data_IF_728012207973
#
_entry.id   IF_728012207973
#
_cell.length_a   1.000
_cell.length_b   1.000
_cell.length_c   1.000
_cell.angle_alpha   90.00
_cell.angle_beta   90.00
_cell.angle_gamma   90.00
#
_symmetry.space_group_name_H-M   'P 1'
#
loop_
_entity.id
_entity.type
_entity.pdbx_description
1 polymer ?
2 polymer ?
3 water ?
#
# COMPACT_ATOMS: atom_id res chain seq x y z
N UNK A 1 10.70 20.87 -10.54
CA UNK A 1 10.57 19.61 -9.75
C UNK A 1 9.73 18.56 -10.49
N UNK A 2 8.57 18.99 -10.96
CA UNK A 2 7.67 18.10 -11.69
C UNK A 2 7.70 18.41 -13.17
N UNK A 3 8.09 17.43 -13.97
CA UNK A 3 8.17 17.59 -15.41
C UNK A 3 6.91 17.06 -16.09
N UNK A 4 6.15 17.94 -16.73
CA UNK A 4 4.95 17.50 -17.44
C UNK A 4 5.42 16.75 -18.67
N UNK A 5 4.90 15.55 -18.88
CA UNK A 5 5.30 14.80 -20.04
C UNK A 5 4.12 14.51 -20.97
N UNK A 6 4.32 14.79 -22.25
CA UNK A 6 3.31 14.53 -23.26
C UNK A 6 3.95 13.66 -24.32
N UNK A 7 3.27 13.47 -25.44
CA UNK A 7 3.84 12.62 -26.49
C UNK A 7 5.12 13.23 -27.05
N UNK A 8 5.08 14.53 -27.38
CA UNK A 8 6.24 15.20 -27.97
C UNK A 8 7.56 15.05 -27.21
N UNK A 9 7.50 14.76 -25.92
CA UNK A 9 8.74 14.64 -25.16
C UNK A 9 8.88 13.37 -24.34
N UNK A 10 8.14 12.33 -24.72
CA UNK A 10 8.19 11.06 -24.02
C UNK A 10 9.60 10.45 -24.01
N UNK A 11 10.14 10.23 -25.21
CA UNK A 11 11.46 9.65 -25.38
C UNK A 11 12.53 10.43 -24.64
N UNK A 12 12.47 11.75 -24.74
CA UNK A 12 13.45 12.61 -24.09
C UNK A 12 13.48 12.39 -22.57
N UNK A 13 12.30 12.36 -21.96
CA UNK A 13 12.23 12.17 -20.52
C UNK A 13 12.49 10.73 -20.06
N UNK A 14 12.00 9.74 -20.82
CA UNK A 14 12.25 8.36 -20.42
C UNK A 14 13.75 8.10 -20.42
N UNK A 15 14.46 8.70 -21.36
CA UNK A 15 15.91 8.54 -21.46
C UNK A 15 16.58 9.03 -20.18
N UNK A 16 16.08 10.14 -19.64
CA UNK A 16 16.62 10.68 -18.40
C UNK A 16 16.27 9.73 -17.26
N UNK A 17 15.01 9.30 -17.23
CA UNK A 17 14.54 8.38 -16.19
C UNK A 17 15.36 7.09 -16.25
N UNK A 18 15.69 6.67 -17.48
CA UNK A 18 16.49 5.47 -17.67
C UNK A 18 17.78 5.58 -16.86
N UNK A 19 18.24 6.81 -16.65
CA UNK A 19 19.46 7.02 -15.89
C UNK A 19 19.22 7.33 -14.42
N UNK A 20 18.24 8.19 -14.13
CA UNK A 20 17.95 8.56 -12.75
C UNK A 20 17.65 7.36 -11.88
N UNK A 21 16.92 6.39 -12.42
CA UNK A 21 16.55 5.22 -11.65
C UNK A 21 17.74 4.37 -11.24
N UNK A 22 18.88 4.58 -11.89
CA UNK A 22 20.06 3.81 -11.54
C UNK A 22 20.51 4.13 -10.11
N UNK A 23 20.48 5.41 -9.74
CA UNK A 23 20.88 5.84 -8.40
C UNK A 23 19.68 6.07 -7.47
N UNK A 24 18.50 6.26 -8.05
CA UNK A 24 17.29 6.50 -7.27
C UNK A 24 16.27 5.41 -7.60
N UNK A 25 16.50 4.24 -7.00
CA UNK A 25 15.66 3.06 -7.23
C UNK A 25 14.30 3.05 -6.53
N UNK A 26 14.09 3.97 -5.60
CA UNK A 26 12.81 4.05 -4.91
C UNK A 26 11.89 4.98 -5.70
N UNK A 27 10.86 4.42 -6.34
CA UNK A 27 9.96 5.25 -7.12
C UNK A 27 8.51 5.21 -6.62
N UNK A 28 8.03 6.35 -6.15
CA UNK A 28 6.67 6.46 -5.66
C UNK A 28 5.78 6.78 -6.84
N UNK A 29 4.57 6.22 -6.86
CA UNK A 29 3.71 6.47 -8.00
C UNK A 29 2.23 6.58 -7.69
N UNK A 30 1.51 7.18 -8.61
CA UNK A 30 0.07 7.31 -8.50
C UNK A 30 -0.48 7.47 -9.90
N UNK A 31 -1.79 7.27 -10.04
CA UNK A 31 -2.41 7.42 -11.33
C UNK A 31 -3.75 8.14 -11.20
N UNK A 32 -4.32 8.48 -12.35
CA UNK A 32 -5.61 9.14 -12.42
C UNK A 32 -6.31 8.42 -13.57
N UNK A 33 -7.51 7.91 -13.31
CA UNK A 33 -8.29 7.21 -14.33
C UNK A 33 -9.73 7.74 -14.30
N UNK A 34 -10.55 7.34 -15.28
CA UNK A 34 -11.93 7.85 -15.29
C UNK A 34 -12.92 7.27 -14.29
N UNK A 35 -12.47 7.05 -13.06
CA UNK A 35 -13.35 6.53 -12.03
C UNK A 35 -13.68 5.05 -12.14
N UNK A 36 -14.82 4.66 -11.58
CA UNK A 36 -15.29 3.29 -11.58
C UNK A 36 -16.65 3.35 -12.25
N UNK A 37 -16.85 2.56 -13.30
CA UNK A 37 -18.12 2.60 -14.01
C UNK A 37 -18.89 1.31 -14.13
N UNK A 38 -18.22 0.18 -13.94
CA UNK A 38 -18.89 -1.11 -14.09
C UNK A 38 -19.04 -1.96 -12.84
N UNK A 39 -19.87 -2.98 -12.98
CA UNK A 39 -20.17 -3.91 -11.91
C UNK A 39 -19.79 -5.31 -12.35
N UNK A 40 -19.10 -6.06 -11.47
CA UNK A 40 -18.67 -7.43 -11.73
C UNK A 40 -19.85 -8.35 -12.01
N UNK A 41 -19.65 -9.34 -12.87
CA UNK A 41 -20.72 -10.28 -13.18
C UNK A 41 -20.23 -11.67 -12.83
N UNK A 42 -21.13 -12.54 -12.40
CA UNK A 42 -20.74 -13.89 -12.04
C UNK A 42 -20.68 -14.16 -10.55
N UNK A 43 -20.00 -15.26 -10.20
CA UNK A 43 -19.86 -15.69 -8.82
C UNK A 43 -18.53 -15.27 -8.24
N UNK A 44 -18.44 -15.28 -6.91
CA UNK A 44 -17.21 -14.90 -6.26
C UNK A 44 -16.85 -15.83 -5.12
N UNK A 45 -15.61 -16.30 -5.17
CA UNK A 45 -15.05 -17.22 -4.19
C UNK A 45 -14.87 -16.62 -2.79
N UNK A 46 -14.83 -15.29 -2.70
CA UNK A 46 -14.63 -14.63 -1.41
C UNK A 46 -14.71 -13.11 -1.56
N UNK A 47 -14.47 -12.40 -0.47
CA UNK A 47 -14.50 -10.94 -0.53
C UNK A 47 -13.31 -10.41 -1.33
N UNK A 48 -12.16 -11.06 -1.20
CA UNK A 48 -10.97 -10.67 -1.92
C UNK A 48 -11.22 -10.84 -3.43
N UNK A 49 -11.85 -11.97 -3.79
CA UNK A 49 -12.15 -12.27 -5.18
C UNK A 49 -13.14 -11.24 -5.73
N UNK A 50 -14.15 -10.88 -4.94
CA UNK A 50 -15.12 -9.89 -5.40
C UNK A 50 -14.41 -8.55 -5.67
N UNK A 51 -13.56 -8.10 -4.74
CA UNK A 51 -12.84 -6.84 -4.93
C UNK A 51 -12.00 -6.89 -6.19
N UNK A 52 -11.35 -8.03 -6.44
CA UNK A 52 -10.53 -8.17 -7.63
C UNK A 52 -11.36 -8.16 -8.90
N UNK A 53 -12.49 -8.88 -8.90
CA UNK A 53 -13.36 -8.92 -10.07
C UNK A 53 -13.95 -7.54 -10.34
N UNK A 54 -14.14 -6.76 -9.26
CA UNK A 54 -14.68 -5.41 -9.38
C UNK A 54 -13.64 -4.55 -10.10
N UNK A 55 -12.39 -4.73 -9.68
CA UNK A 55 -11.29 -3.99 -10.26
C UNK A 55 -11.12 -4.42 -11.73
N UNK A 56 -11.11 -5.73 -11.97
CA UNK A 56 -10.95 -6.26 -13.32
C UNK A 56 -11.94 -5.72 -14.34
N UNK A 57 -13.23 -5.82 -14.06
CA UNK A 57 -14.23 -5.35 -15.00
C UNK A 57 -14.10 -3.85 -15.29
N UNK A 58 -13.48 -3.10 -14.39
CA UNK A 58 -13.31 -1.66 -14.63
C UNK A 58 -12.00 -1.31 -15.29
N UNK A 59 -10.92 -1.98 -14.87
CA UNK A 59 -9.62 -1.75 -15.47
C UNK A 59 -9.67 -2.14 -16.95
N UNK A 60 -10.32 -3.24 -17.27
CA UNK A 60 -10.42 -3.69 -18.66
C UNK A 60 -11.19 -2.71 -19.56
N UNK A 61 -12.11 -1.94 -18.98
CA UNK A 61 -12.91 -1.01 -19.77
C UNK A 61 -12.41 0.42 -19.89
N UNK A 62 -11.60 0.88 -18.94
CA UNK A 62 -11.16 2.25 -18.98
C UNK A 62 -9.73 2.47 -19.39
N UNK A 63 -9.42 3.72 -19.73
CA UNK A 63 -8.07 4.11 -20.15
C UNK A 63 -7.44 5.00 -19.09
N UNK A 64 -6.19 4.72 -18.74
CA UNK A 64 -5.49 5.54 -17.75
C UNK A 64 -5.38 6.96 -18.28
N UNK A 65 -5.51 7.94 -17.40
CA UNK A 65 -5.42 9.34 -17.81
C UNK A 65 -4.10 9.99 -17.41
N UNK A 66 -3.52 9.59 -16.28
CA UNK A 66 -2.28 10.20 -15.83
C UNK A 66 -1.45 9.29 -14.94
N UNK A 67 -0.12 9.35 -15.10
CA UNK A 67 0.79 8.57 -14.29
C UNK A 67 1.78 9.53 -13.64
N UNK A 68 2.05 9.33 -12.37
CA UNK A 68 2.98 10.17 -11.65
C UNK A 68 4.08 9.33 -11.02
N UNK A 69 5.34 9.72 -11.25
CA UNK A 69 6.46 8.99 -10.70
C UNK A 69 7.47 9.95 -10.07
N UNK A 70 7.83 9.67 -8.83
CA UNK A 70 8.80 10.47 -8.10
C UNK A 70 9.93 9.51 -7.75
N UNK A 71 11.16 9.89 -8.09
CA UNK A 71 12.29 9.01 -7.81
C UNK A 71 13.10 9.46 -6.60
N UNK A 72 13.54 8.49 -5.80
CA UNK A 72 14.31 8.75 -4.58
C UNK A 72 15.27 7.58 -4.31
N UNK A 73 16.18 7.78 -3.37
CA UNK A 73 17.11 6.71 -3.04
C UNK A 73 16.79 6.11 -1.67
N UNK A 74 17.64 5.19 -1.23
CA UNK A 74 17.48 4.50 0.04
C UNK A 74 17.32 5.45 1.22
N UNK A 75 17.96 6.61 1.13
CA UNK A 75 17.91 7.61 2.20
C UNK A 75 16.83 8.68 2.00
N UNK A 76 15.94 8.46 1.04
CA UNK A 76 14.87 9.40 0.78
C UNK A 76 15.29 10.71 0.15
N UNK A 77 16.37 10.68 -0.61
CA UNK A 77 16.86 11.89 -1.27
C UNK A 77 16.41 11.90 -2.72
N UNK A 78 16.19 13.10 -3.25
CA UNK A 78 15.76 13.26 -4.64
C UNK A 78 16.93 13.53 -5.58
N UNK A 79 16.79 13.16 -6.86
CA UNK A 79 17.89 13.42 -7.79
C UNK A 79 17.93 14.93 -8.02
N UNK A 80 19.14 15.48 -8.27
CA UNK A 80 19.23 16.93 -8.50
C UNK A 80 18.39 17.38 -9.69
N UNK A 81 17.64 18.45 -9.50
CA UNK A 81 16.80 18.97 -10.56
C UNK A 81 15.37 18.43 -10.52
N UNK A 82 15.01 17.65 -11.53
CA UNK A 82 13.67 17.08 -11.59
C UNK A 82 13.62 15.74 -10.88
N UNK A 83 12.68 15.60 -9.95
CA UNK A 83 12.53 14.37 -9.18
C UNK A 83 11.25 13.64 -9.52
N UNK A 84 10.29 14.39 -10.05
CA UNK A 84 8.99 13.85 -10.37
C UNK A 84 8.58 14.06 -11.82
N UNK A 85 8.00 13.03 -12.43
CA UNK A 85 7.53 13.09 -13.80
C UNK A 85 6.05 12.78 -13.86
N UNK A 86 5.30 13.62 -14.55
CA UNK A 86 3.86 13.42 -14.68
C UNK A 86 3.53 13.19 -16.15
N UNK A 87 3.23 11.93 -16.46
CA UNK A 87 2.87 11.53 -17.82
C UNK A 87 1.39 11.71 -18.05
N UNK A 88 1.05 12.42 -19.11
CA UNK A 88 -0.34 12.66 -19.46
C UNK A 88 -0.67 11.83 -20.70
N UNK A 89 -1.66 10.94 -20.56
CA UNK A 89 -2.05 10.05 -21.65
C UNK A 89 -3.22 10.53 -22.48
N UNK A 90 -3.30 10.02 -23.70
CA UNK A 90 -4.36 10.39 -24.62
C UNK A 90 -5.70 9.85 -24.12
N UNK A 91 -6.67 10.75 -24.02
CA UNK A 91 -8.01 10.39 -23.56
C UNK A 91 -9.00 11.26 -24.35
N UNK A 92 -10.10 10.66 -24.80
CA UNK A 92 -11.10 11.37 -25.58
C UNK A 92 -12.47 11.34 -24.89
N UNK A 93 -12.90 12.49 -24.39
CA UNK A 93 -14.18 12.59 -23.69
C UNK A 93 -15.40 12.31 -24.56
N UNK A 94 -15.20 12.23 -25.87
CA UNK A 94 -16.30 11.97 -26.80
C UNK A 94 -16.36 10.50 -27.20
N UNK A 95 -15.22 9.83 -27.11
CA UNK A 95 -15.17 8.43 -27.47
C UNK A 95 -15.05 7.54 -26.23
N UNK A 96 -14.04 7.82 -25.41
CA UNK A 96 -13.78 7.04 -24.22
C UNK A 96 -14.86 6.98 -23.15
N UNK A 97 -14.87 5.84 -22.45
CA UNK A 97 -15.83 5.53 -21.39
C UNK A 97 -15.34 6.18 -20.11
N UNK A 98 -16.26 6.61 -19.26
CA UNK A 98 -15.85 7.23 -18.02
C UNK A 98 -16.99 7.52 -17.08
N UNK A 99 -16.65 7.84 -15.84
CA UNK A 99 -17.66 8.16 -14.84
C UNK A 99 -17.75 9.68 -14.72
N UNK A 100 -18.95 10.20 -14.96
CA UNK A 100 -19.23 11.63 -14.90
C UNK A 100 -18.51 12.38 -13.80
N UNK A 101 -18.78 12.04 -12.55
CA UNK A 101 -18.16 12.72 -11.41
C UNK A 101 -16.64 12.73 -11.43
N UNK A 102 -16.02 11.60 -11.82
CA UNK A 102 -14.57 11.52 -11.86
C UNK A 102 -13.98 12.53 -12.83
N UNK A 103 -14.60 12.65 -14.00
CA UNK A 103 -14.12 13.60 -15.00
C UNK A 103 -14.26 15.02 -14.49
N UNK A 104 -15.39 15.30 -13.85
CA UNK A 104 -15.62 16.62 -13.30
C UNK A 104 -14.61 16.93 -12.20
N UNK A 105 -14.36 15.94 -11.33
CA UNK A 105 -13.40 16.12 -10.25
C UNK A 105 -12.02 16.45 -10.84
N UNK A 106 -11.63 15.70 -11.87
CA UNK A 106 -10.34 15.90 -12.51
C UNK A 106 -10.24 17.24 -13.24
N UNK A 107 -11.35 17.69 -13.80
CA UNK A 107 -11.37 18.97 -14.50
C UNK A 107 -11.07 20.06 -13.47
N UNK A 108 -11.72 19.96 -12.31
CA UNK A 108 -11.52 20.93 -11.25
C UNK A 108 -10.08 20.90 -10.72
N UNK A 109 -9.43 19.74 -10.84
CA UNK A 109 -8.05 19.55 -10.37
C UNK A 109 -6.98 20.09 -11.31
N UNK A 110 -7.37 20.46 -12.53
CA UNK A 110 -6.39 21.00 -13.46
C UNK A 110 -6.10 20.18 -14.70
N UNK A 111 -6.68 18.98 -14.80
CA UNK A 111 -6.45 18.15 -15.97
C UNK A 111 -7.07 18.83 -17.20
N UNK A 112 -6.25 19.06 -18.22
CA UNK A 112 -6.72 19.69 -19.45
C UNK A 112 -7.00 18.60 -20.44
N UNK A 113 -8.23 18.07 -20.44
CA UNK A 113 -8.58 17.00 -21.35
C UNK A 113 -8.35 17.29 -22.81
N UNK A 114 -8.61 18.52 -23.22
CA UNK A 114 -8.43 18.92 -24.62
C UNK A 114 -7.01 18.61 -25.05
N UNK A 115 -6.03 18.94 -24.22
CA UNK A 115 -4.64 18.69 -24.55
C UNK A 115 -4.31 17.20 -24.44
N UNK A 116 -5.05 16.48 -23.60
CA UNK A 116 -4.81 15.04 -23.45
C UNK A 116 -5.25 14.37 -24.74
N UNK A 117 -6.37 14.84 -25.27
CA UNK A 117 -6.93 14.32 -26.51
C UNK A 117 -6.08 14.60 -27.74
N UNK A 118 -5.36 15.73 -27.73
CA UNK A 118 -4.54 16.11 -28.87
C UNK A 118 -3.06 15.76 -28.77
N UNK A 119 -2.49 15.92 -27.58
CA UNK A 119 -1.07 15.65 -27.39
C UNK A 119 -0.73 14.52 -26.42
N UNK A 120 -1.76 13.89 -25.85
CA UNK A 120 -1.56 12.81 -24.90
C UNK A 120 -0.67 11.66 -25.35
N UNK A 121 -0.01 11.01 -24.39
CA UNK A 121 0.88 9.89 -24.65
C UNK A 121 0.10 8.62 -25.03
N UNK A 122 0.71 7.76 -25.85
CA UNK A 122 0.08 6.51 -26.29
C UNK A 122 0.58 5.44 -25.34
N UNK A 123 -0.33 4.82 -24.61
CA UNK A 123 0.08 3.80 -23.65
C UNK A 123 0.87 2.67 -24.28
N UNK A 124 0.52 2.29 -25.51
CA UNK A 124 1.22 1.22 -26.20
C UNK A 124 2.71 1.54 -26.31
N UNK A 125 3.02 2.78 -26.69
CA UNK A 125 4.40 3.21 -26.82
C UNK A 125 5.05 3.36 -25.45
N UNK A 126 4.28 3.86 -24.48
CA UNK A 126 4.79 4.05 -23.12
C UNK A 126 5.13 2.69 -22.52
N UNK A 127 4.33 1.69 -22.84
CA UNK A 127 4.57 0.33 -22.33
C UNK A 127 5.96 -0.11 -22.75
N UNK A 128 6.23 -0.03 -24.05
CA UNK A 128 7.52 -0.43 -24.60
C UNK A 128 8.63 0.33 -23.90
N UNK A 129 8.47 1.64 -23.73
CA UNK A 129 9.49 2.45 -23.06
C UNK A 129 9.72 1.96 -21.63
N UNK A 130 8.64 1.66 -20.89
CA UNK A 130 8.78 1.17 -19.52
C UNK A 130 9.67 -0.07 -19.49
N UNK A 131 9.41 -1.00 -20.39
CA UNK A 131 10.20 -2.23 -20.44
C UNK A 131 11.66 -1.98 -20.80
N UNK A 132 11.89 -1.20 -21.86
CA UNK A 132 13.24 -0.91 -22.32
C UNK A 132 13.93 0.22 -21.56
N UNK A 133 13.65 0.37 -20.27
CA UNK A 133 14.29 1.43 -19.52
C UNK A 133 14.66 1.01 -18.09
N UNK A 134 14.41 -0.25 -17.77
CA UNK A 134 14.74 -0.80 -16.48
C UNK A 134 14.06 -0.24 -15.24
N UNK A 135 12.83 0.22 -15.41
CA UNK A 135 12.07 0.77 -14.29
C UNK A 135 11.04 -0.25 -13.79
N UNK A 136 10.62 -1.10 -14.72
CA UNK A 136 9.60 -2.09 -14.45
C UNK A 136 9.88 -3.56 -14.18
N UNK A 137 11.11 -4.06 -14.10
CA UNK A 137 11.06 -5.48 -13.87
C UNK A 137 12.17 -6.33 -13.28
N UNK A 138 11.85 -6.85 -12.09
CA UNK A 138 12.70 -7.73 -11.29
C UNK A 138 14.13 -7.27 -11.05
N UNK A 139 14.40 -6.01 -11.38
CA UNK A 139 15.74 -5.42 -11.19
C UNK A 139 16.01 -5.34 -9.67
N UNK A 140 15.96 -4.12 -9.15
CA UNK A 140 16.18 -3.89 -7.73
C UNK A 140 15.47 -2.61 -7.31
N UNK A 141 14.25 -2.45 -7.80
CA UNK A 141 13.44 -1.28 -7.52
C UNK A 141 12.46 -1.47 -6.36
N UNK A 142 12.16 -0.36 -5.67
CA UNK A 142 11.21 -0.34 -4.57
C UNK A 142 10.09 0.59 -5.02
N UNK A 143 8.89 0.06 -5.19
CA UNK A 143 7.75 0.87 -5.59
C UNK A 143 6.97 1.31 -4.35
N UNK A 144 6.71 2.60 -4.26
CA UNK A 144 5.97 3.16 -3.14
C UNK A 144 4.65 3.65 -3.71
N UNK A 145 3.55 3.31 -3.04
CA UNK A 145 2.25 3.72 -3.54
C UNK A 145 1.21 3.97 -2.45
N UNK A 146 0.03 4.42 -2.87
CA UNK A 146 -1.05 4.71 -1.93
C UNK A 146 -2.41 4.24 -2.45
N UNK A 147 -3.04 3.30 -1.73
CA UNK A 147 -4.35 2.77 -2.13
C UNK A 147 -4.21 2.48 -3.63
N UNK A 148 -3.26 1.61 -3.94
CA UNK A 148 -2.86 1.29 -5.31
C UNK A 148 -3.45 0.16 -6.17
N UNK A 149 -4.45 -0.57 -5.69
CA UNK A 149 -5.01 -1.63 -6.51
C UNK A 149 -5.22 -1.24 -7.98
N UNK A 150 -5.95 -0.15 -8.20
CA UNK A 150 -6.22 0.29 -9.57
C UNK A 150 -4.98 0.82 -10.27
N UNK A 151 -4.13 1.52 -9.52
CA UNK A 151 -2.92 2.09 -10.08
C UNK A 151 -2.08 0.98 -10.73
N UNK A 152 -1.86 -0.12 -10.01
CA UNK A 152 -1.08 -1.22 -10.58
C UNK A 152 -1.89 -2.02 -11.59
N UNK A 153 -3.21 -2.00 -11.43
CA UNK A 153 -4.07 -2.70 -12.38
C UNK A 153 -3.88 -2.03 -13.74
N UNK A 154 -3.96 -0.72 -13.78
CA UNK A 154 -3.76 -0.03 -15.05
C UNK A 154 -2.37 -0.26 -15.65
N UNK A 155 -1.34 -0.30 -14.80
CA UNK A 155 0.01 -0.52 -15.31
C UNK A 155 0.14 -1.93 -15.89
N UNK A 156 -0.39 -2.93 -15.18
CA UNK A 156 -0.32 -4.31 -15.66
C UNK A 156 -1.05 -4.44 -17.01
N UNK A 157 -2.15 -3.71 -17.14
CA UNK A 157 -2.93 -3.74 -18.36
C UNK A 157 -2.12 -3.23 -19.54
N UNK A 158 -1.39 -2.15 -19.31
CA UNK A 158 -0.56 -1.53 -20.34
C UNK A 158 0.63 -2.41 -20.70
N UNK A 159 1.38 -2.82 -19.69
CA UNK A 159 2.56 -3.66 -19.89
C UNK A 159 2.30 -4.99 -20.58
N UNK A 160 1.14 -5.59 -20.34
CA UNK A 160 0.85 -6.87 -20.98
C UNK A 160 0.00 -6.65 -22.22
N UNK A 161 -0.50 -5.43 -22.36
CA UNK A 161 -1.36 -5.04 -23.48
C UNK A 161 -2.55 -5.99 -23.63
N UNK A 162 -3.15 -6.37 -22.52
CA UNK A 162 -4.32 -7.25 -22.56
C UNK A 162 -5.16 -7.13 -21.31
N UNK A 163 -6.37 -7.67 -21.38
CA UNK A 163 -7.28 -7.70 -20.25
C UNK A 163 -6.53 -8.35 -19.08
N UNK A 164 -6.93 -8.00 -17.86
CA UNK A 164 -6.28 -8.57 -16.68
C UNK A 164 -6.67 -10.03 -16.54
N UNK A 165 -5.81 -10.83 -15.89
CA UNK A 165 -6.05 -12.25 -15.66
C UNK A 165 -7.42 -12.45 -14.99
N UNK A 166 -8.15 -13.47 -15.42
CA UNK A 166 -9.47 -13.73 -14.84
C UNK A 166 -9.39 -14.05 -13.35
N UNK A 167 -8.34 -14.79 -12.96
CA UNK A 167 -8.11 -15.18 -11.58
C UNK A 167 -7.22 -14.21 -10.80
N UNK A 168 -7.63 -13.92 -9.57
CA UNK A 168 -6.89 -13.01 -8.70
C UNK A 168 -5.45 -13.44 -8.47
N UNK A 169 -5.23 -14.72 -8.21
CA UNK A 169 -3.88 -15.24 -7.95
C UNK A 169 -2.96 -15.05 -9.15
N UNK A 170 -3.51 -15.19 -10.35
CA UNK A 170 -2.71 -15.01 -11.55
C UNK A 170 -2.30 -13.54 -11.69
N UNK A 171 -3.19 -12.64 -11.34
CA UNK A 171 -2.88 -11.21 -11.43
C UNK A 171 -1.69 -10.88 -10.54
N UNK A 172 -1.66 -11.44 -9.34
CA UNK A 172 -0.56 -11.17 -8.42
C UNK A 172 0.75 -11.84 -8.84
N UNK A 173 0.66 -12.95 -9.56
CA UNK A 173 1.88 -13.61 -10.03
C UNK A 173 2.52 -12.66 -11.04
N UNK A 174 1.70 -12.12 -11.93
CA UNK A 174 2.16 -11.18 -12.93
C UNK A 174 2.61 -9.88 -12.29
N UNK A 175 1.88 -9.43 -11.28
CA UNK A 175 2.25 -8.20 -10.61
C UNK A 175 3.68 -8.33 -10.07
N UNK A 176 3.98 -9.49 -9.48
CA UNK A 176 5.31 -9.72 -8.92
C UNK A 176 6.44 -9.69 -9.95
N UNK A 177 6.17 -10.19 -11.14
CA UNK A 177 7.18 -10.20 -12.19
C UNK A 177 7.59 -8.77 -12.56
N UNK A 178 6.60 -7.89 -12.77
CA UNK A 178 6.91 -6.51 -13.12
C UNK A 178 7.25 -5.64 -11.92
N UNK A 179 6.60 -5.86 -10.79
CA UNK A 179 6.88 -5.03 -9.62
C UNK A 179 7.11 -5.95 -8.42
N UNK A 180 8.27 -6.62 -8.39
CA UNK A 180 8.58 -7.53 -7.28
C UNK A 180 8.51 -6.90 -5.89
N UNK A 181 8.76 -5.60 -5.78
CA UNK A 181 8.72 -4.95 -4.49
C UNK A 181 7.79 -3.74 -4.46
N UNK A 182 6.75 -3.82 -3.65
CA UNK A 182 5.76 -2.75 -3.54
C UNK A 182 5.37 -2.50 -2.11
N UNK A 183 5.40 -1.24 -1.70
CA UNK A 183 4.97 -0.85 -0.37
C UNK A 183 3.81 0.13 -0.57
N UNK A 184 2.62 -0.27 -0.13
CA UNK A 184 1.46 0.59 -0.26
C UNK A 184 1.33 1.31 1.08
N UNK A 185 1.60 2.61 1.05
CA UNK A 185 1.56 3.44 2.24
C UNK A 185 0.26 3.40 3.02
N UNK A 186 -0.87 3.29 2.32
CA UNK A 186 -2.16 3.26 3.01
C UNK A 186 -2.30 1.95 3.76
N UNK A 187 -1.73 0.90 3.21
CA UNK A 187 -1.78 -0.40 3.88
C UNK A 187 -0.91 -0.27 5.14
N UNK A 188 0.28 0.29 4.98
CA UNK A 188 1.19 0.48 6.12
C UNK A 188 0.53 1.31 7.21
N UNK A 189 -0.35 2.24 6.83
CA UNK A 189 -1.05 3.10 7.79
C UNK A 189 -1.95 2.34 8.76
N UNK A 190 -2.34 1.13 8.39
CA UNK A 190 -3.19 0.35 9.27
C UNK A 190 -2.42 -0.07 10.50
N UNK A 191 -1.09 -0.11 10.40
CA UNK A 191 -0.25 -0.49 11.54
C UNK A 191 0.17 0.71 12.37
N UNK A 192 -0.17 1.91 11.89
CA UNK A 192 0.16 3.15 12.60
C UNK A 192 -1.10 3.72 13.24
N UNK A 193 -1.24 3.43 14.52
CA UNK A 193 -2.38 3.85 15.33
C UNK A 193 -2.91 5.26 15.11
N UNK A 194 -2.02 6.24 14.91
CA UNK A 194 -2.48 7.62 14.75
C UNK A 194 -2.55 8.14 13.32
N UNK A 195 -2.47 7.26 12.34
CA UNK A 195 -2.55 7.67 10.95
C UNK A 195 -3.79 7.07 10.29
N UNK A 196 -4.58 7.92 9.65
CA UNK A 196 -5.80 7.49 8.98
C UNK A 196 -6.17 8.43 7.85
N UNK A 197 -7.11 7.99 7.00
CA UNK A 197 -7.55 8.81 5.88
C UNK A 197 -6.76 8.69 4.59
N UNK A 198 -7.07 9.57 3.65
CA UNK A 198 -6.40 9.56 2.35
C UNK A 198 -5.08 10.30 2.40
N UNK A 199 -4.44 10.44 1.24
CA UNK A 199 -3.14 11.12 1.14
C UNK A 199 -3.05 12.51 1.76
N UNK A 200 -4.04 13.36 1.48
CA UNK A 200 -4.05 14.72 1.99
C UNK A 200 -4.13 14.76 3.52
N UNK A 201 -4.87 13.83 4.09
CA UNK A 201 -5.01 13.77 5.53
C UNK A 201 -3.74 13.24 6.18
N UNK A 202 -3.07 12.32 5.51
CA UNK A 202 -1.84 11.75 6.03
C UNK A 202 -0.72 12.78 5.96
N UNK A 203 -0.73 13.60 4.90
CA UNK A 203 0.28 14.64 4.73
C UNK A 203 0.14 15.61 5.89
N UNK A 204 -1.11 15.93 6.23
CA UNK A 204 -1.41 16.84 7.33
C UNK A 204 -0.90 16.25 8.64
N UNK A 205 -1.26 14.99 8.90
CA UNK A 205 -0.86 14.32 10.13
C UNK A 205 0.65 14.18 10.25
N UNK A 206 1.33 13.99 9.13
CA UNK A 206 2.79 13.84 9.13
C UNK A 206 3.48 15.18 8.90
N UNK A 207 2.69 16.21 8.64
CA UNK A 207 3.21 17.55 8.40
C UNK A 207 4.19 17.52 7.24
N UNK A 208 3.71 17.10 6.09
CA UNK A 208 4.55 17.03 4.91
C UNK A 208 4.31 18.24 4.02
N UNK A 209 5.36 18.64 3.29
CA UNK A 209 5.26 19.78 2.40
C UNK A 209 4.66 19.39 1.06
N UNK A 210 3.41 19.80 0.85
CA UNK A 210 2.71 19.52 -0.40
C UNK A 210 3.22 20.43 -1.52
N UNK A 211 3.52 19.82 -2.67
CA UNK A 211 4.05 20.54 -3.82
C UNK A 211 3.26 20.32 -5.11
N UNK A 212 2.74 21.40 -5.68
CA UNK A 212 1.99 21.31 -6.92
C UNK A 212 0.47 21.13 -6.82
N UNK A 213 -0.20 20.86 -7.94
CA UNK A 213 -1.66 20.66 -8.00
C UNK A 213 -2.05 19.51 -7.09
N UNK A 214 -2.44 19.83 -5.86
CA UNK A 214 -2.79 18.81 -4.89
C UNK A 214 -4.00 17.95 -5.23
N UNK A 215 -3.90 17.23 -6.34
CA UNK A 215 -4.97 16.33 -6.78
C UNK A 215 -4.65 15.66 -8.11
N UNK A 216 -3.36 15.60 -8.43
CA UNK A 216 -2.89 14.97 -9.66
C UNK A 216 -1.81 13.95 -9.36
N UNK A 217 -1.61 13.03 -10.31
CA UNK A 217 -0.63 11.96 -10.17
C UNK A 217 0.76 12.37 -9.64
N UNK A 218 1.40 13.32 -10.32
CA UNK A 218 2.72 13.76 -9.90
C UNK A 218 2.77 14.28 -8.47
N UNK A 219 1.89 15.21 -8.16
CA UNK A 219 1.80 15.80 -6.84
C UNK A 219 1.59 14.73 -5.75
N UNK A 220 0.69 13.79 -6.02
CA UNK A 220 0.41 12.72 -5.08
C UNK A 220 1.61 11.80 -4.83
N UNK A 221 2.32 11.46 -5.91
CA UNK A 221 3.49 10.59 -5.79
C UNK A 221 4.53 11.22 -4.88
N UNK A 222 4.64 12.55 -4.92
CA UNK A 222 5.59 13.24 -4.08
C UNK A 222 5.23 13.00 -2.62
N UNK A 223 3.97 13.27 -2.26
CA UNK A 223 3.50 13.04 -0.89
C UNK A 223 3.69 11.57 -0.47
N UNK A 224 3.39 10.64 -1.36
CA UNK A 224 3.55 9.23 -1.03
C UNK A 224 4.99 8.92 -0.62
N UNK A 225 5.93 9.34 -1.46
CA UNK A 225 7.32 9.10 -1.17
C UNK A 225 7.75 9.69 0.15
N UNK A 226 7.30 10.92 0.41
CA UNK A 226 7.64 11.61 1.65
C UNK A 226 7.04 10.89 2.84
N UNK A 227 5.81 10.42 2.67
CA UNK A 227 5.11 9.70 3.73
C UNK A 227 5.79 8.38 4.03
N UNK A 228 6.23 7.69 2.99
CA UNK A 228 6.88 6.41 3.18
C UNK A 228 8.13 6.53 4.03
N UNK A 229 9.07 7.38 3.62
CA UNK A 229 10.32 7.52 4.36
C UNK A 229 10.13 8.02 5.78
N UNK A 230 9.25 9.00 5.98
CA UNK A 230 9.04 9.48 7.33
C UNK A 230 8.50 8.32 8.18
N UNK A 231 7.42 7.69 7.69
CA UNK A 231 6.81 6.56 8.39
C UNK A 231 7.79 5.41 8.62
N UNK A 232 8.67 5.19 7.64
CA UNK A 232 9.63 4.10 7.75
C UNK A 232 10.62 4.26 8.89
N UNK A 233 10.87 5.49 9.34
CA UNK A 233 11.81 5.72 10.42
C UNK A 233 11.03 5.91 11.72
N UNK A 234 9.92 6.63 11.61
CA UNK A 234 9.07 6.93 12.75
C UNK A 234 8.36 5.72 13.38
N UNK A 235 7.63 4.95 12.58
CA UNK A 235 6.88 3.80 13.10
C UNK A 235 7.50 2.45 12.80
N UNK A 236 8.31 2.38 11.77
CA UNK A 236 8.95 1.12 11.44
C UNK A 236 10.44 1.33 11.74
N UNK A 237 11.07 0.32 12.34
CA UNK A 237 12.47 0.42 12.68
C UNK A 237 13.42 0.51 11.50
N UNK A 238 13.18 1.51 10.64
CA UNK A 238 14.01 1.75 9.46
C UNK A 238 14.04 0.59 8.48
N UNK A 239 13.15 -0.37 8.66
CA UNK A 239 13.09 -1.52 7.76
C UNK A 239 11.73 -2.21 7.73
N UNK A 240 11.04 -2.09 6.60
CA UNK A 240 9.73 -2.70 6.42
C UNK A 240 9.82 -4.22 6.28
N UNK A 241 9.07 -4.94 7.12
CA UNK A 241 9.04 -6.40 7.10
C UNK A 241 8.33 -6.86 5.81
N UNK A 242 9.11 -7.38 4.87
CA UNK A 242 8.57 -7.85 3.59
C UNK A 242 7.52 -8.94 3.70
N UNK A 243 7.72 -9.85 4.64
CA UNK A 243 6.79 -10.95 4.85
C UNK A 243 5.39 -10.42 5.09
N UNK A 244 5.30 -9.29 5.79
CA UNK A 244 4.01 -8.70 6.13
C UNK A 244 3.52 -7.54 5.25
N UNK A 245 4.42 -6.84 4.59
CA UNK A 245 4.02 -5.69 3.79
C UNK A 245 4.35 -5.66 2.31
N UNK A 246 5.38 -6.40 1.89
CA UNK A 246 5.76 -6.39 0.49
C UNK A 246 4.75 -7.03 -0.46
N UNK A 247 4.36 -6.29 -1.50
CA UNK A 247 3.45 -6.80 -2.49
C UNK A 247 1.98 -6.74 -2.10
N UNK A 248 1.69 -6.14 -0.94
CA UNK A 248 0.33 -6.05 -0.47
C UNK A 248 -0.31 -4.70 -0.79
N UNK A 249 -1.32 -4.72 -1.65
CA UNK A 249 -2.02 -3.49 -2.06
C UNK A 249 -3.24 -3.25 -1.20
N UNK A 250 -3.45 -2.02 -0.77
CA UNK A 250 -4.60 -1.73 0.06
C UNK A 250 -5.91 -2.12 -0.62
N UNK A 251 -6.74 -2.87 0.10
CA UNK A 251 -8.02 -3.30 -0.45
C UNK A 251 -8.01 -4.71 -1.03
N UNK A 252 -7.01 -5.02 -1.84
CA UNK A 252 -6.91 -6.34 -2.45
C UNK A 252 -6.21 -7.32 -1.53
N UNK B 1 10.05 -5.39 32.35
CA UNK B 1 10.08 -4.14 31.55
C UNK B 1 8.87 -4.15 30.63
N UNK B 2 9.05 -4.63 29.39
CA UNK B 2 7.97 -4.70 28.42
C UNK B 2 7.05 -5.88 28.72
N UNK B 3 7.47 -6.71 29.65
CA UNK B 3 6.72 -7.89 30.09
C UNK B 3 5.23 -7.59 30.33
N UNK B 4 4.96 -6.60 31.17
CA UNK B 4 3.60 -6.21 31.52
C UNK B 4 2.74 -5.92 30.29
N UNK B 5 3.23 -5.03 29.44
CA UNK B 5 2.52 -4.64 28.22
C UNK B 5 2.19 -5.84 27.33
N UNK B 6 3.13 -6.76 27.20
CA UNK B 6 2.92 -7.93 26.38
C UNK B 6 1.85 -8.85 26.95
N UNK B 7 1.79 -8.96 28.27
CA UNK B 7 0.79 -9.83 28.88
C UNK B 7 -0.60 -9.23 28.79
N UNK B 8 -0.69 -7.90 28.86
CA UNK B 8 -1.97 -7.21 28.75
C UNK B 8 -2.55 -7.59 27.39
N UNK B 9 -1.73 -7.41 26.35
CA UNK B 9 -2.12 -7.71 24.99
C UNK B 9 -2.50 -9.18 24.84
N UNK B 10 -1.67 -10.05 25.41
CA UNK B 10 -1.90 -11.49 25.32
C UNK B 10 -3.17 -11.94 26.02
N UNK B 11 -3.38 -11.48 27.24
CA UNK B 11 -4.57 -11.85 27.98
C UNK B 11 -5.83 -11.43 27.24
N UNK B 12 -5.76 -10.29 26.54
CA UNK B 12 -6.89 -9.81 25.78
C UNK B 12 -7.19 -10.75 24.62
N UNK B 13 -6.17 -11.04 23.82
CA UNK B 13 -6.30 -11.92 22.66
C UNK B 13 -6.73 -13.33 23.06
N UNK B 14 -6.08 -13.86 24.08
CA UNK B 14 -6.37 -15.20 24.58
C UNK B 14 -7.78 -15.36 25.15
N UNK B 15 -8.30 -14.30 25.76
CA UNK B 15 -9.64 -14.35 26.34
C UNK B 15 -10.72 -14.76 25.33
N UNK B 16 -10.48 -14.50 24.05
CA UNK B 16 -11.43 -14.87 23.01
C UNK B 16 -11.31 -16.34 22.63
N UNK B 17 -10.12 -16.91 22.84
CA UNK B 17 -9.88 -18.31 22.47
C UNK B 17 -10.34 -19.35 23.48
N UNK B 18 -10.17 -19.06 24.77
CA UNK B 18 -10.60 -20.02 25.79
C UNK B 18 -12.05 -20.44 25.62
N UNK B 19 -12.31 -21.70 25.98
CA UNK B 19 -13.65 -22.26 25.90
C UNK B 19 -14.16 -22.29 24.47
N UNK B 20 -13.26 -22.09 23.51
CA UNK B 20 -13.59 -22.11 22.10
C UNK B 20 -12.61 -23.08 21.43
N UNK B 21 -11.44 -23.21 22.03
CA UNK B 21 -10.40 -24.10 21.52
C UNK B 21 -9.79 -24.83 22.70
N UNK B 22 -9.11 -25.96 22.47
CA UNK B 22 -8.48 -26.75 23.54
C UNK B 22 -7.66 -25.91 24.52
N UNK B 23 -8.03 -25.96 25.79
CA UNK B 23 -7.37 -25.21 26.84
C UNK B 23 -5.85 -25.25 26.79
N UNK B 24 -5.26 -26.44 26.67
CA UNK B 24 -3.80 -26.57 26.63
C UNK B 24 -3.15 -25.89 25.43
N UNK B 25 -3.79 -25.97 24.27
CA UNK B 25 -3.23 -25.37 23.07
C UNK B 25 -3.29 -23.84 23.15
N UNK B 26 -4.36 -23.32 23.76
CA UNK B 26 -4.50 -21.87 23.91
C UNK B 26 -3.38 -21.39 24.85
N UNK B 27 -3.13 -22.17 25.90
CA UNK B 27 -2.07 -21.84 26.86
C UNK B 27 -0.71 -21.80 26.18
N UNK B 28 -0.45 -22.78 25.32
CA UNK B 28 0.82 -22.81 24.62
C UNK B 28 0.90 -21.62 23.69
N UNK B 29 -0.20 -21.38 22.96
CA UNK B 29 -0.29 -20.25 22.03
C UNK B 29 0.07 -18.97 22.80
N UNK B 30 -0.53 -18.80 23.98
CA UNK B 30 -0.27 -17.64 24.80
C UNK B 30 1.19 -17.54 25.21
N UNK B 31 1.72 -18.63 25.75
CA UNK B 31 3.11 -18.64 26.20
C UNK B 31 4.10 -18.46 25.06
N UNK B 32 3.84 -19.12 23.93
CA UNK B 32 4.72 -19.02 22.78
C UNK B 32 4.72 -17.61 22.18
N UNK B 33 3.55 -16.98 22.17
CA UNK B 33 3.39 -15.64 21.64
C UNK B 33 4.22 -14.65 22.45
N UNK B 34 4.13 -14.77 23.78
CA UNK B 34 4.90 -13.90 24.66
C UNK B 34 6.38 -14.02 24.32
N UNK B 35 6.85 -15.25 24.17
CA UNK B 35 8.24 -15.50 23.85
C UNK B 35 8.61 -14.84 22.52
N UNK B 36 7.81 -15.08 21.49
CA UNK B 36 8.07 -14.52 20.17
C UNK B 36 8.08 -13.00 20.18
N UNK B 37 7.11 -12.41 20.88
CA UNK B 37 7.02 -10.95 20.96
C UNK B 37 8.18 -10.34 21.72
N UNK B 38 8.58 -10.98 22.82
CA UNK B 38 9.72 -10.49 23.60
C UNK B 38 10.97 -10.52 22.74
N UNK B 39 11.12 -11.59 21.96
CA UNK B 39 12.28 -11.72 21.10
C UNK B 39 12.25 -10.62 20.03
N UNK B 40 11.10 -10.48 19.39
CA UNK B 40 10.94 -9.48 18.33
C UNK B 40 11.11 -8.03 18.78
N UNK B 41 10.62 -7.70 19.97
CA UNK B 41 10.71 -6.32 20.47
C UNK B 41 12.06 -5.88 21.03
N UNK B 42 12.96 -6.81 21.31
CA UNK B 42 14.26 -6.43 21.86
C UNK B 42 15.03 -5.54 20.88
N UNK B 43 15.45 -4.37 21.36
CA UNK B 43 16.17 -3.44 20.51
C UNK B 43 15.21 -2.54 19.77
N UNK B 44 13.92 -2.68 20.05
CA UNK B 44 12.88 -1.90 19.39
C UNK B 44 11.83 -1.42 20.40
N UNK B 45 12.29 -1.14 21.62
CA UNK B 45 11.40 -0.68 22.69
C UNK B 45 12.02 0.59 23.25
N UNK B 46 11.34 1.72 23.07
CA UNK B 46 11.84 3.00 23.55
C UNK B 46 10.86 3.67 24.50
N UNK B 47 10.93 3.34 25.80
CA UNK B 47 10.03 3.95 26.79
C UNK B 47 10.07 5.47 26.79
N UNK B 48 11.09 6.04 26.17
CA UNK B 48 11.24 7.49 26.10
C UNK B 48 10.32 8.04 25.00
N UNK B 49 10.20 7.30 23.90
CA UNK B 49 9.35 7.67 22.76
C UNK B 49 8.49 6.46 22.40
N UNK B 50 7.40 6.22 23.16
CA UNK B 50 6.50 5.09 22.94
C UNK B 50 5.91 4.89 21.54
N UNK B 51 5.77 5.97 20.78
CA UNK B 51 5.23 5.90 19.42
C UNK B 51 6.27 5.28 18.48
N UNK B 52 7.54 5.48 18.81
CA UNK B 52 8.64 4.97 18.02
C UNK B 52 8.57 3.45 17.92
N UNK B 53 8.51 2.93 16.70
CA UNK B 53 8.44 1.48 16.52
C UNK B 53 7.05 0.88 16.66
N UNK B 54 6.03 1.72 16.76
CA UNK B 54 4.63 1.31 16.90
C UNK B 54 4.16 0.38 15.80
N UNK B 55 4.43 0.76 14.55
CA UNK B 55 4.02 -0.04 13.41
C UNK B 55 4.75 -1.35 13.40
N UNK B 56 6.06 -1.29 13.61
CA UNK B 56 6.88 -2.48 13.62
C UNK B 56 6.33 -3.48 14.65
N UNK B 57 5.84 -2.96 15.77
CA UNK B 57 5.32 -3.80 16.86
C UNK B 57 3.84 -4.16 16.75
N UNK B 58 3.10 -3.43 15.92
CA UNK B 58 1.69 -3.71 15.76
C UNK B 58 1.42 -5.17 15.37
N UNK B 59 0.41 -5.76 16.00
CA UNK B 59 0.00 -7.14 15.73
C UNK B 59 -1.37 -7.13 15.06
N UNK B 60 -1.44 -7.62 13.83
CA UNK B 60 -2.71 -7.63 13.13
C UNK B 60 -3.21 -9.03 12.84
N UNK B 61 -4.53 -9.19 12.92
CA UNK B 61 -5.18 -10.46 12.63
C UNK B 61 -6.42 -10.18 11.78
N UNK B 62 -6.26 -10.32 10.47
CA UNK B 62 -7.37 -10.09 9.55
C UNK B 62 -7.23 -11.06 8.40
N UNK B 63 -7.48 -10.58 7.17
CA UNK B 63 -7.32 -11.43 5.99
C UNK B 63 -5.93 -12.02 6.07
N UNK B 64 -4.96 -11.14 6.29
CA UNK B 64 -3.58 -11.56 6.44
C UNK B 64 -3.30 -11.55 7.94
N UNK B 65 -2.71 -12.64 8.44
CA UNK B 65 -2.39 -12.73 9.86
C UNK B 65 -0.91 -12.47 10.08
N UNK B 66 -0.59 -11.78 11.16
CA UNK B 66 0.80 -11.48 11.52
C UNK B 66 1.55 -12.80 11.60
N UNK B 67 2.76 -12.87 11.03
CA UNK B 67 3.51 -14.13 11.10
C UNK B 67 3.73 -14.69 12.51
N UNK B 68 3.93 -13.81 13.50
CA UNK B 68 4.11 -14.27 14.87
C UNK B 68 2.90 -15.04 15.39
N UNK B 69 1.71 -14.61 14.97
CA UNK B 69 0.47 -15.29 15.36
C UNK B 69 0.42 -16.64 14.66
N UNK B 70 0.81 -16.66 13.39
CA UNK B 70 0.85 -17.90 12.63
C UNK B 70 1.84 -18.88 13.27
N UNK B 71 3.01 -18.35 13.64
CA UNK B 71 4.06 -19.14 14.27
C UNK B 71 3.61 -19.69 15.62
N UNK B 72 3.02 -18.83 16.45
CA UNK B 72 2.54 -19.26 17.76
C UNK B 72 1.42 -20.28 17.58
N UNK B 73 0.58 -20.02 16.59
CA UNK B 73 -0.56 -20.87 16.27
C UNK B 73 -0.12 -22.26 15.81
N UNK B 74 0.92 -22.28 14.98
CA UNK B 74 1.47 -23.53 14.45
C UNK B 74 2.14 -24.31 15.58
N UNK B 75 2.96 -23.62 16.37
CA UNK B 75 3.68 -24.23 17.46
C UNK B 75 2.77 -24.64 18.62
N UNK B 76 1.47 -24.50 18.46
CA UNK B 76 0.54 -24.87 19.53
C UNK B 76 -0.54 -25.78 18.99
N UNK B 77 -0.38 -26.19 17.75
CA UNK B 77 -1.34 -27.08 17.13
C UNK B 77 -2.71 -26.48 16.91
N UNK B 78 -2.76 -25.18 16.66
CA UNK B 78 -4.04 -24.53 16.41
C UNK B 78 -4.14 -24.11 14.95
N UNK B 79 -5.28 -24.41 14.35
CA UNK B 79 -5.53 -24.05 12.96
C UNK B 79 -5.69 -22.54 12.90
N UNK B 80 -4.91 -21.87 12.05
CA UNK B 80 -4.98 -20.42 11.93
C UNK B 80 -6.41 -19.92 11.73
N UNK B 81 -7.19 -20.65 10.93
CA UNK B 81 -8.58 -20.27 10.67
C UNK B 81 -9.42 -20.34 11.94
N UNK B 82 -9.01 -21.19 12.88
CA UNK B 82 -9.73 -21.32 14.14
C UNK B 82 -9.41 -20.13 15.03
N UNK B 83 -8.17 -19.65 14.95
CA UNK B 83 -7.73 -18.51 15.75
C UNK B 83 -8.35 -17.23 15.23
N UNK B 84 -8.27 -17.03 13.92
CA UNK B 84 -8.85 -15.84 13.31
C UNK B 84 -10.36 -15.90 13.50
N UNK B 85 -10.91 -17.10 13.36
CA UNK B 85 -12.34 -17.31 13.50
C UNK B 85 -12.95 -16.92 14.83
N UNK B 86 -12.20 -17.10 15.92
CA UNK B 86 -12.74 -16.75 17.24
C UNK B 86 -12.37 -15.36 17.71
N UNK B 87 -11.59 -14.64 16.93
CA UNK B 87 -11.19 -13.28 17.28
C UNK B 87 -12.03 -12.30 16.48
N UNK B 88 -12.14 -11.05 16.94
CA UNK B 88 -12.93 -10.09 16.17
C UNK B 88 -12.25 -9.87 14.81
N UNK B 89 -13.05 -9.63 13.78
CA UNK B 89 -12.52 -9.41 12.45
C UNK B 89 -11.56 -8.22 12.41
N UNK B 90 -10.47 -8.37 11.66
CA UNK B 90 -9.46 -7.33 11.53
C UNK B 90 -9.08 -6.68 12.85
N UNK B 91 -8.58 -7.48 13.78
CA UNK B 91 -8.16 -6.98 15.08
C UNK B 91 -6.73 -6.49 14.98
N UNK B 92 -6.49 -5.29 15.50
CA UNK B 92 -5.16 -4.69 15.53
C UNK B 92 -4.81 -4.39 16.98
N UNK B 93 -3.61 -4.80 17.38
CA UNK B 93 -3.17 -4.56 18.74
C UNK B 93 -1.82 -3.87 18.77
N UNK B 94 -1.77 -2.73 19.43
CA UNK B 94 -0.53 -1.96 19.56
C UNK B 94 0.06 -2.21 20.94
N UNK B 95 1.32 -2.61 20.96
CA UNK B 95 2.00 -2.87 22.22
C UNK B 95 3.17 -1.92 22.34
N UNK B 96 2.93 -0.82 23.03
CA UNK B 96 3.94 0.20 23.19
C UNK B 96 4.28 0.40 24.65
N UNK B 97 5.43 1.04 24.93
CA UNK B 97 5.84 1.30 26.30
C UNK B 97 4.75 2.09 27.03
N UNK B 98 4.29 1.55 28.15
CA UNK B 98 3.27 2.19 28.97
C UNK B 98 1.89 2.32 28.31
N UNK B 99 1.66 1.61 27.21
CA UNK B 99 0.36 1.70 26.54
C UNK B 99 0.02 0.56 25.59
N UNK B 100 -1.03 -0.16 25.91
CA UNK B 100 -1.50 -1.25 25.07
C UNK B 100 -2.94 -0.93 24.64
N UNK B 101 -3.17 -0.89 23.34
CA UNK B 101 -4.50 -0.59 22.83
C UNK B 101 -4.83 -1.46 21.62
N UNK B 102 -6.09 -1.41 21.20
CA UNK B 102 -6.52 -2.23 20.08
C UNK B 102 -7.61 -1.56 19.26
N UNK B 103 -7.93 -2.18 18.13
CA UNK B 103 -8.94 -1.66 17.23
C UNK B 103 -9.63 -2.82 16.53
N UNK B 104 -10.93 -2.98 16.79
CA UNK B 104 -11.69 -4.04 16.16
C UNK B 104 -12.29 -3.51 14.85
N UNK B 105 -11.66 -3.88 13.74
CA UNK B 105 -12.14 -3.43 12.45
C UNK B 105 -11.33 -2.25 11.96
N UNK B 106 -11.18 -2.18 10.64
CA UNK B 106 -10.44 -1.12 9.97
C UNK B 106 -10.94 0.29 10.31
N UNK B 107 -12.24 0.45 10.49
CA UNK B 107 -12.84 1.74 10.79
C UNK B 107 -13.21 1.94 12.26
N UNK B 108 -12.96 0.91 13.08
CA UNK B 108 -13.30 1.00 14.49
C UNK B 108 -12.47 1.98 15.31
N UNK B 109 -12.97 2.40 16.47
CA UNK B 109 -12.24 3.34 17.32
C UNK B 109 -11.06 2.63 17.99
N UNK B 110 -10.03 3.38 18.36
CA UNK B 110 -8.86 2.79 19.04
C UNK B 110 -9.18 2.82 20.53
N UNK B 111 -9.31 1.64 21.14
CA UNK B 111 -9.62 1.54 22.56
C UNK B 111 -8.38 1.19 23.38
N UNK B 112 -8.29 1.75 24.58
CA UNK B 112 -7.14 1.51 25.46
C UNK B 112 -7.35 0.37 26.44
N UNK B 113 -6.41 -0.56 26.48
CA UNK B 113 -6.46 -1.69 27.38
C UNK B 113 -5.68 -1.38 28.65
N UNK B 114 -4.53 -0.73 28.46
CA UNK B 114 -3.66 -0.35 29.55
C UNK B 114 -2.90 0.91 29.20
N UNK B 115 -2.75 1.79 30.18
CA UNK B 115 -2.03 3.04 29.98
C UNK B 115 -1.43 3.50 31.31
N UNK B 116 -0.44 4.39 31.22
CA UNK B 116 0.24 4.93 32.38
C UNK B 116 0.48 6.41 32.11
#
# INVERSE_FOLDING_TARGET
RICEVWACNLDEEMKKIRQVIRKYNYVAMDTEFPGVVARPIGEFRSNADYQYQLLRCNVDLLKIIQLGLTFMNEQGEYPPGTSTWQFNFKFNLTEDMYAQDSIELLTTSGIQFKKHEEEGIETQYFAELLMTSGVVLCEGVKWLSFHSGYDFGYLIKILTNSNLPEEELDFFEILRLFFPVIYDVKYLMKSCKNLKGGLQEVAEQLELERIGPQHQAGSDSLLTGMAFFKMREMFFEDHIDDAKYCGHLYGL
HMQLEIQVALNFIISYLYNKLPRRRVNIFGEELERLLKKKYEGHWYPEKPYKGSGFRCIHIGEKVDPVIEQASKESGLDIDDVRGNLPQDLSVWIDPFEVSYQIGEKGPVKVLYVD
#
